data_IF_572985314569
#
_entry.id   IF_572985314569
#
_cell.length_a   1.000
_cell.length_b   1.000
_cell.length_c   1.000
_cell.angle_alpha   90.00
_cell.angle_beta   90.00
_cell.angle_gamma   90.00
#
_symmetry.space_group_name_H-M   'P 1'
#
loop_
_entity.id
_entity.type
_entity.pdbx_description
1 polymer ?
#
# COMPACT_ATOMS: atom_id res chain seq x y z
N UNK A 1 0.82 6.34 8.98
CA UNK A 1 0.99 8.00 7.91
C UNK A 1 1.90 8.77 7.81
N UNK A 2 2.56 9.08 8.67
CA UNK A 2 3.39 9.78 9.07
C UNK A 2 4.89 9.69 7.57
N UNK A 3 4.90 8.02 7.30
CA UNK A 3 5.97 7.93 6.94
C UNK A 3 5.92 8.36 5.33
N UNK A 4 4.67 7.92 4.58
CA UNK A 4 3.84 8.26 3.82
C UNK A 4 3.89 9.90 3.24
N UNK A 5 3.91 10.68 3.96
CA UNK A 5 3.69 12.22 4.04
C UNK A 5 5.18 12.63 4.14
N UNK A 6 5.94 12.11 4.45
CA UNK A 6 7.54 12.59 4.62
C UNK A 6 8.53 11.71 3.50
N UNK A 7 7.56 11.10 2.50
CA UNK A 7 8.46 10.54 1.01
C UNK A 7 9.23 9.38 1.62
N UNK A 8 9.16 8.74 2.87
CA UNK A 8 10.20 8.14 3.67
C UNK A 8 10.06 6.70 3.03
N UNK A 9 10.39 6.48 1.59
CA UNK A 9 10.01 4.86 1.38
C UNK A 9 10.97 4.13 1.68
N UNK A 10 12.12 4.47 2.54
CA UNK A 10 12.89 3.19 3.15
C UNK A 10 12.13 2.58 4.38
N UNK A 11 11.36 3.98 5.11
CA UNK A 11 10.27 3.42 6.08
C UNK A 11 9.37 2.82 6.04
N UNK A 12 8.76 2.92 4.75
CA UNK A 12 7.62 2.19 4.00
C UNK A 12 8.22 1.01 3.75
N UNK A 13 9.14 0.69 3.37
CA UNK A 13 10.01 -0.87 2.65
C UNK A 13 10.29 -1.66 4.27
N UNK A 14 10.64 -0.60 5.50
CA UNK A 14 10.87 -1.32 6.72
C UNK A 14 9.86 -2.09 7.20
N UNK A 15 8.11 -1.65 7.15
CA UNK A 15 7.30 -2.11 7.86
C UNK A 15 6.56 -3.34 7.06
N UNK A 16 7.49 -3.78 6.34
CA UNK A 16 7.36 -5.12 5.63
C UNK A 16 7.40 -6.09 5.80
N UNK A 17 6.95 -7.43 6.66
CA UNK A 17 8.05 -8.48 6.33
C UNK A 17 9.44 -8.98 5.46
N UNK A 18 10.44 -9.95 5.97
CA UNK A 18 11.48 -10.00 5.19
C UNK A 18 11.10 -10.52 4.07
N UNK A 19 10.03 -11.63 3.36
CA UNK A 19 9.33 -11.79 2.34
C UNK A 19 8.40 -11.32 2.38
N UNK A 20 7.82 -10.31 2.61
CA UNK A 20 6.69 -8.97 1.94
C UNK A 20 7.01 -8.56 0.31
N UNK A 21 5.56 -8.74 -0.36
CA UNK A 21 5.41 -8.53 -1.58
C UNK A 21 4.35 -7.09 -1.53
N UNK A 22 4.49 -6.81 -2.52
CA UNK A 22 3.19 -5.78 -3.31
C UNK A 22 3.36 -6.33 -4.46
N UNK A 23 2.21 -5.92 -4.88
CA UNK A 23 1.72 -6.69 -6.34
C UNK A 23 0.54 -5.71 -6.90
N UNK A 24 1.25 -4.58 -7.56
CA UNK A 24 0.54 -3.65 -8.19
C UNK A 24 -0.62 -4.49 -9.32
N UNK A 25 -1.81 -3.69 -9.83
CA UNK A 25 -2.13 -3.57 -11.31
C UNK A 25 -0.81 -3.17 -12.00
N UNK A 26 -1.58 -4.12 -13.43
CA UNK A 26 -0.92 -4.45 -14.34
C UNK A 26 1.04 -4.37 -14.40
N UNK A 27 1.84 -5.51 -13.48
CA UNK A 27 2.73 -5.58 -13.06
C UNK A 27 2.90 -7.20 -12.30
N UNK A 28 3.88 -7.37 -12.50
CA UNK A 28 4.41 -9.16 -11.82
C UNK A 28 4.49 -8.45 -10.45
N UNK A 29 5.17 -9.48 -9.03
CA UNK A 29 5.33 -9.44 -8.36
C UNK A 29 6.36 -8.08 -7.56
N UNK A 30 6.46 -7.47 -6.91
CA UNK A 30 7.29 -6.44 -6.14
C UNK A 30 8.31 -7.08 -4.82
N UNK A 31 8.86 -7.59 -4.81
CA UNK A 31 9.61 -8.79 -3.53
C UNK A 31 11.07 -7.86 -3.43
N UNK A 32 11.62 -8.09 -2.06
CA UNK A 32 12.65 -7.55 -1.29
C UNK A 32 12.41 -6.35 -1.04
N UNK A 33 13.16 -5.84 -0.08
CA UNK A 33 13.11 -4.13 0.81
C UNK A 33 13.61 -3.28 0.02
N UNK A 34 14.73 -3.53 -1.19
CA UNK A 34 15.31 -2.42 -1.92
C UNK A 34 13.62 -2.10 -3.54
N UNK A 35 13.01 -3.10 -3.62
CA UNK A 35 12.53 -3.17 -5.09
C UNK A 35 10.87 -2.20 -4.44
N UNK A 36 10.70 -2.80 -3.01
CA UNK A 36 9.79 -2.09 -2.40
C UNK A 36 9.52 -0.47 -1.67
N UNK A 37 10.86 -0.34 -1.76
CA UNK A 37 11.19 1.28 -1.40
C UNK A 37 11.23 1.87 -2.41
N UNK A 38 11.87 1.17 -4.09
CA UNK A 38 11.52 2.10 -4.95
C UNK A 38 10.43 1.88 -5.57
N UNK A 39 9.18 1.39 -5.43
CA UNK A 39 8.23 1.05 -5.53
C UNK A 39 6.95 1.99 -5.15
N UNK A 40 7.22 2.50 -4.12
CA UNK A 40 6.78 3.57 -3.01
C UNK A 40 7.23 4.79 -3.08
N UNK A 41 8.18 5.07 -3.84
CA UNK A 41 9.19 6.21 -3.68
C UNK A 41 8.38 6.51 -4.91
N UNK A 42 8.35 5.65 -6.27
CA UNK A 42 7.61 5.98 -7.30
C UNK A 42 6.30 6.64 -7.54
N UNK A 43 5.33 5.87 -6.51
CA UNK A 43 3.78 6.28 -6.22
C UNK A 43 4.23 7.75 -5.48
N UNK A 44 5.07 7.86 -4.29
CA UNK A 44 5.05 8.97 -3.72
C UNK A 44 5.73 10.27 -4.53
N UNK A 45 6.50 9.85 -5.90
CA UNK A 45 7.14 11.33 -6.67
C UNK A 45 5.88 11.14 -7.73
N UNK A 46 4.67 10.98 -8.21
CA UNK A 46 3.29 10.74 -8.48
C UNK A 46 2.87 12.35 -8.34
N UNK A 47 2.15 13.42 -8.54
CA UNK A 47 0.99 14.36 -8.48
C UNK A 47 0.19 14.42 -7.44
N UNK A 48 0.35 12.97 -6.96
CA UNK A 48 -0.79 12.55 -5.15
C UNK A 48 -0.26 13.68 -4.21
N UNK A 49 -1.13 14.31 -3.83
CA UNK A 49 -0.85 15.40 -2.74
C UNK A 49 -1.22 14.94 -1.43
N UNK A 50 -2.85 13.78 -1.39
CA UNK A 50 -3.48 13.16 -0.39
C UNK A 50 -3.92 11.79 -0.58
N UNK A 51 -3.56 11.44 0.49
CA UNK A 51 -3.99 9.87 0.64
C UNK A 51 -4.93 9.73 1.45
N UNK A 52 -6.12 8.77 0.92
CA UNK A 52 -7.37 8.97 2.08
C UNK A 52 -7.59 7.43 2.50
N UNK A 53 -7.41 6.71 3.15
CA UNK A 53 -7.96 5.29 3.35
C UNK A 53 -8.83 5.04 4.44
N UNK A 54 -9.83 4.29 4.26
CA UNK A 54 -10.72 3.95 4.68
C UNK A 54 -10.78 2.25 4.92
N UNK A 55 -10.46 2.10 6.40
CA UNK A 55 -10.46 0.61 6.71
C UNK A 55 -12.40 0.16 6.45
N UNK A 56 -12.47 -1.48 5.93
CA UNK A 56 -13.53 -1.65 5.64
C UNK A 56 -13.50 -2.71 6.58
N UNK A 57 -13.25 -3.26 7.15
CA UNK A 57 -13.02 -5.20 7.60
C UNK A 57 -11.31 -5.06 7.74
N UNK A 58 -10.93 -5.89 9.20
CA UNK A 58 -10.09 -6.10 9.50
C UNK A 58 -10.23 -7.48 10.86
N UNK A 59 -9.42 -8.75 9.93
CA UNK A 59 -9.72 -10.28 10.45
C UNK A 59 -8.81 -10.62 11.54
N UNK A 60 -8.48 -10.86 12.30
CA UNK A 60 -7.53 -11.56 13.13
C UNK A 60 -6.93 -13.12 13.27
N UNK A 61 -6.00 -13.91 12.57
CA UNK A 61 -6.12 -15.44 12.76
C UNK A 61 -4.48 -15.57 13.16
N UNK A 62 -4.24 -15.65 14.25
CA UNK A 62 -3.65 -15.68 15.25
C UNK A 62 -2.21 -14.89 15.21
N UNK A 63 -1.35 -15.54 14.34
CA UNK A 63 -0.03 -14.81 13.73
C UNK A 63 -0.22 -13.67 12.68
N UNK A 64 -1.25 -13.93 12.19
CA UNK A 64 -1.27 -12.67 11.00
C UNK A 64 -3.19 -12.46 11.11
N UNK A 65 -3.01 -10.95 10.03
CA UNK A 65 -4.43 -10.59 10.06
C UNK A 65 -4.68 -10.02 9.00
N UNK A 66 -6.32 -10.03 8.13
CA UNK A 66 -6.39 -9.31 6.96
C UNK A 66 -6.77 -8.39 7.28
N UNK A 67 -6.79 -7.04 6.64
CA UNK A 67 -7.17 -5.91 6.41
C UNK A 67 -8.03 -5.63 4.84
N UNK A 68 -8.95 -5.25 4.83
CA UNK A 68 -10.01 -4.83 3.61
C UNK A 68 -9.71 -3.17 3.71
N UNK A 69 -10.05 -2.70 2.96
CA UNK A 69 -10.15 -1.11 2.55
C UNK A 69 -10.23 -0.81 1.17
N UNK A 70 -10.32 0.79 1.10
CA UNK A 70 -10.97 1.25 0.10
C UNK A 70 -9.94 2.67 -0.04
N UNK A 71 -9.27 3.41 -1.15
CA UNK A 71 -8.62 4.05 -0.88
C UNK A 71 -8.93 5.29 -2.18
N UNK A 72 -8.25 6.57 -1.58
CA UNK A 72 -9.03 7.67 -2.86
C UNK A 72 -7.50 8.76 -2.86
N UNK A 73 -7.15 8.86 -3.96
CA UNK A 73 -5.76 9.27 -4.19
C UNK A 73 -6.35 11.10 -5.13
N UNK A 74 -5.88 11.97 -3.93
CA UNK A 74 -6.02 13.46 -4.98
C UNK A 74 -4.88 14.20 -5.35
N UNK A 75 -4.79 15.11 -5.88
CA UNK A 75 -3.52 15.49 -6.22
C UNK A 75 -3.66 16.87 -6.25
N UNK A 76 -3.51 18.09 -7.17
CA UNK A 76 -3.31 19.75 -6.32
C UNK A 76 -4.73 20.11 -6.95
N UNK A 77 -5.48 21.06 -5.88
CA UNK A 77 -6.23 21.77 -5.60
C UNK A 77 -7.51 20.37 -5.41
N UNK A 78 -7.27 19.35 -4.68
CA UNK A 78 -8.15 18.07 -4.78
C UNK A 78 -8.93 17.59 -5.71
N UNK A 79 -8.00 17.83 -7.27
CA UNK A 79 -8.73 16.94 -8.34
C UNK A 79 -8.32 15.61 -7.92
N UNK A 80 -9.24 14.90 -7.82
CA UNK A 80 -9.27 13.27 -8.09
C UNK A 80 -8.30 12.18 -9.08
N UNK A 81 -7.31 11.73 -8.52
CA UNK A 81 -6.39 11.03 -9.47
C UNK A 81 -6.96 9.92 -9.75
N UNK A 82 -7.03 9.02 -8.23
CA UNK A 82 -7.93 7.81 -8.39
C UNK A 82 -8.37 7.85 -6.82
N UNK A 83 -9.30 6.39 -7.14
CA UNK A 83 -9.69 5.25 -5.79
C UNK A 83 -10.16 3.90 -6.18
N UNK A 84 -9.74 3.19 -5.14
CA UNK A 84 -9.64 1.76 -5.40
C UNK A 84 -10.16 1.31 -3.91
N UNK A 85 -9.62 0.02 -4.47
CA UNK A 85 -9.59 -0.77 -3.34
C UNK A 85 -8.12 -1.96 -2.65
N UNK A 86 -8.13 -2.40 -1.54
CA UNK A 86 -6.76 -3.05 -1.14
C UNK A 86 -7.05 -4.27 0.23
N UNK A 87 -6.01 -5.18 -0.12
CA UNK A 87 -6.17 -6.07 0.83
C UNK A 87 -4.92 -6.09 0.96
N UNK A 88 -4.64 -6.29 2.38
CA UNK A 88 -3.34 -6.30 3.34
C UNK A 88 -3.35 -7.50 3.92
N UNK A 89 -2.46 -8.57 4.21
CA UNK A 89 -1.90 -9.67 4.73
C UNK A 89 -1.11 -8.89 6.07
N UNK A 90 -1.60 -9.14 6.95
CA UNK A 90 -0.38 -8.39 8.26
C UNK A 90 0.45 -10.08 8.59
N UNK A 91 1.35 -9.87 9.09
CA UNK A 91 2.15 -11.34 9.79
C UNK A 91 2.71 -10.50 11.01
N UNK A 92 2.80 -11.18 11.77
CA UNK A 92 3.71 -11.06 13.45
C UNK A 92 4.90 -11.41 12.84
N UNK A 93 5.97 -10.55 12.63
CA UNK A 93 7.61 -10.90 13.01
C UNK A 93 8.21 -10.31 13.89
N UNK A 94 9.05 -10.88 14.51
CA UNK A 94 9.89 -10.88 15.70
C UNK A 94 9.11 -10.12 16.72
N UNK A 95 7.79 -9.87 16.58
CA UNK A 95 6.64 -9.11 17.81
C UNK A 95 6.31 -8.40 17.38
N UNK A 96 6.81 -8.10 16.15
CA UNK A 96 5.70 -6.73 15.33
C UNK A 96 4.74 -7.21 14.49
N UNK A 97 3.92 -6.71 14.16
CA UNK A 97 3.10 -6.34 12.82
C UNK A 97 3.58 -5.69 11.56
N UNK A 98 3.63 -6.78 10.74
CA UNK A 98 4.27 -6.02 9.34
C UNK A 98 3.65 -6.71 7.87
N UNK A 99 3.72 -5.53 7.11
CA UNK A 99 3.19 -6.09 5.98
C UNK A 99 3.81 -7.25 5.12
N UNK A 100 2.40 -8.63 5.24
CA UNK A 100 3.38 -9.56 4.59
C UNK A 100 2.81 -9.92 2.73
N UNK A 101 1.58 -9.36 2.35
CA UNK A 101 1.39 -9.20 1.48
C UNK A 101 0.35 -7.89 0.73
N UNK A 102 0.56 -6.75 0.10
CA UNK A 102 -0.10 -5.96 -0.13
C UNK A 102 -1.01 -6.09 -2.03
N UNK A 103 -1.89 -6.00 -1.87
CA UNK A 103 -2.46 -6.01 -3.27
C UNK A 103 -3.59 -5.07 -3.55
N UNK A 104 -3.70 -4.43 -4.28
CA UNK A 104 -4.72 -3.49 -4.64
C UNK A 104 -5.01 -3.01 -6.42
N UNK A 105 -6.06 -2.44 -6.25
CA UNK A 105 -6.53 -2.19 -7.79
C UNK A 105 -7.38 -0.59 -7.84
N UNK A 106 -7.30 0.17 -8.84
CA UNK A 106 -8.40 0.98 -9.03
C UNK A 106 -10.12 0.34 -9.36
N UNK A 107 -10.97 1.17 -8.93
CA UNK A 107 -12.43 1.24 -9.39
C UNK A 107 -12.59 2.06 -10.03
N UNK A 108 -11.59 3.15 -10.68
CA UNK A 108 -11.93 3.81 -11.88
C UNK A 108 -12.19 2.88 -13.11
N UNK A 109 -13.06 3.62 -14.12
CA UNK A 109 -13.27 2.82 -15.19
C UNK A 109 -11.72 2.48 -16.28
N UNK A 110 -11.63 1.55 -16.37
CA UNK A 110 -10.69 1.30 -17.28
C UNK A 110 -10.59 2.65 -18.89
N UNK A 111 -9.53 2.56 -18.67
CA UNK A 111 -9.13 3.74 -20.32
C UNK A 111 -9.62 3.16 -21.41
N UNK A 112 -10.29 3.65 -22.60
CA UNK A 112 -10.75 3.11 -23.87
C UNK A 112 -9.27 2.97 -24.99
#
# INVERSE_FOLDING_TARGET
MDTFKRRDAAGVAALYTENGQVLPPNSDFVAGKQAIAMFWQALMDMAIKEVKLEIVEVSGHGDTAIKVSKYALQGEGGQALDKGKYIVIWKQEGGQWKLHRDIFNSSMPAPK
#
